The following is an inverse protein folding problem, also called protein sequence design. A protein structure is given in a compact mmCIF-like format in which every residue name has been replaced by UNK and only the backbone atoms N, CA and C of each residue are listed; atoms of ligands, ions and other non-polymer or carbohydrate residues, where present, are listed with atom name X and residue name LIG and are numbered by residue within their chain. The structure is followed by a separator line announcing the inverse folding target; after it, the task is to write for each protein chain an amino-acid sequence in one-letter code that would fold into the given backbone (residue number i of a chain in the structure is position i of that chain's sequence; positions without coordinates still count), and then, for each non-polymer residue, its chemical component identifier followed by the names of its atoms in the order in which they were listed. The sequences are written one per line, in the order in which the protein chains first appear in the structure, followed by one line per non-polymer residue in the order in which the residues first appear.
data_IF_942021844759
#
_entry.id   IF_942021844759
#
_cell.length_a   1.000
_cell.length_b   1.000
_cell.length_c   1.000
_cell.angle_alpha   90.00
_cell.angle_beta   90.00
_cell.angle_gamma   90.00
#
_symmetry.space_group_name_H-M   'P 1'
#
loop_
_entity.id
_entity.type
_entity.pdbx_description
1 polymer ?
#
# COMPACT_ATOMS: atom_id res chain seq x y z
N UNK A 1 19.86 -0.70 32.27
CA UNK A 1 21.40 -0.24 31.45
C UNK A 1 20.93 -0.18 30.46
N UNK A 2 22.24 1.26 29.87
CA UNK A 2 22.23 1.70 28.67
C UNK A 2 23.43 1.19 28.36
N UNK A 3 23.37 -0.06 27.36
CA UNK A 3 24.35 -0.20 26.70
C UNK A 3 25.18 0.71 26.07
N UNK A 4 26.36 0.74 26.32
CA UNK A 4 27.34 1.83 25.73
C UNK A 4 27.66 2.02 24.51
N UNK A 5 27.52 3.00 23.86
CA UNK A 5 28.42 3.03 22.48
C UNK A 5 28.96 2.00 21.87
N UNK A 6 30.31 1.62 22.16
CA UNK A 6 31.17 0.96 21.83
C UNK A 6 30.74 -0.95 21.53
N UNK A 7 29.91 -0.74 22.44
CA UNK A 7 29.24 -1.98 22.81
C UNK A 7 27.85 -2.22 21.45
N UNK A 8 27.40 -1.14 21.10
CA UNK A 8 26.25 -1.43 20.11
C UNK A 8 27.08 -1.48 18.98
N UNK A 9 28.34 -1.10 18.20
CA UNK A 9 28.86 -1.01 17.56
C UNK A 9 29.56 -2.33 17.11
N UNK A 10 30.01 -3.25 18.58
CA UNK A 10 30.39 -4.60 17.89
C UNK A 10 29.28 -5.08 17.52
N UNK A 11 27.76 -5.72 18.59
CA UNK A 11 26.78 -6.29 17.95
C UNK A 11 26.64 -5.75 16.37
N UNK A 12 26.63 -4.87 16.05
CA UNK A 12 26.61 -4.49 14.36
C UNK A 12 27.75 -4.86 13.50
N UNK A 13 28.73 -4.74 14.25
CA UNK A 13 30.04 -5.64 13.77
C UNK A 13 29.91 -7.25 13.26
N UNK A 14 29.22 -7.51 14.52
CA UNK A 14 29.24 -9.29 14.72
C UNK A 14 27.33 -9.46 13.80
N UNK A 15 27.02 -8.98 13.59
CA UNK A 15 25.50 -8.78 12.50
C UNK A 15 26.28 -8.84 11.13
N UNK A 16 27.06 -7.97 10.50
CA UNK A 16 27.43 -7.85 8.97
C UNK A 16 28.64 -8.92 8.90
N UNK A 17 29.15 -9.61 10.40
CA UNK A 17 30.36 -10.62 10.25
C UNK A 17 29.59 -12.33 9.90
N UNK A 18 28.66 -12.13 10.31
CA UNK A 18 27.70 -13.60 10.53
C UNK A 18 27.00 -13.50 8.63
N UNK A 19 27.06 -12.58 7.85
CA UNK A 19 26.75 -12.77 6.78
C UNK A 19 27.80 -13.26 5.47
N UNK A 20 28.57 -13.72 6.09
CA UNK A 20 29.86 -14.71 5.03
C UNK A 20 29.53 -14.48 3.76
N UNK A 21 30.86 -13.69 3.72
CA UNK A 21 31.37 -14.02 2.17
C UNK A 21 32.84 -13.52 2.60
N UNK A 22 33.69 -14.02 2.43
CA UNK A 22 35.44 -13.47 2.68
C UNK A 22 35.87 -12.77 1.86
N UNK A 23 35.16 -11.41 2.02
CA UNK A 23 35.90 -9.87 2.00
C UNK A 23 34.52 -9.18 2.60
N UNK A 24 35.39 -8.26 3.21
CA UNK A 24 34.34 -6.81 4.08
C UNK A 24 34.21 -6.22 3.23
N UNK A 25 32.01 -6.14 3.28
CA UNK A 25 32.03 -4.32 2.68
C UNK A 25 31.15 -4.13 3.76
N UNK A 26 31.40 -2.85 4.21
CA UNK A 26 31.13 -1.96 5.24
C UNK A 26 29.66 -1.36 4.87
N UNK A 27 29.45 -1.43 3.40
CA UNK A 27 28.12 -1.43 2.95
C UNK A 27 27.54 -1.73 1.90
N UNK A 28 25.97 -2.58 1.33
CA UNK A 28 25.73 -3.16 -0.10
C UNK A 28 25.88 -2.61 -0.58
N UNK A 29 26.32 -3.53 -1.78
CA UNK A 29 26.57 -2.91 -3.58
C UNK A 29 26.08 -1.69 -3.48
N UNK A 30 24.44 -2.07 -3.57
CA UNK A 30 23.68 -0.57 -3.76
C UNK A 30 24.01 0.37 -2.57
N UNK A 31 24.47 0.23 -1.63
CA UNK A 31 24.36 1.20 -0.58
C UNK A 31 26.34 1.95 -1.21
N UNK A 32 27.38 1.45 -1.38
CA UNK A 32 28.17 1.37 -2.18
C UNK A 32 28.06 2.63 -3.90
N UNK A 33 27.03 2.17 -4.21
CA UNK A 33 26.69 2.92 -5.70
C UNK A 33 26.13 4.11 -4.83
N UNK A 34 24.81 3.69 -4.21
CA UNK A 34 24.40 4.87 -3.05
C UNK A 34 25.32 6.09 -2.75
N UNK A 35 26.55 5.97 -2.04
CA UNK A 35 27.35 6.65 -1.60
C UNK A 35 28.55 7.37 -3.25
N UNK A 36 28.49 6.50 -4.33
CA UNK A 36 28.54 7.37 -5.21
C UNK A 36 27.79 8.20 -5.93
N UNK A 37 26.21 7.85 -5.67
CA UNK A 37 25.29 9.30 -6.47
C UNK A 37 25.10 10.05 -5.50
N UNK A 38 25.31 9.94 -4.23
CA UNK A 38 25.34 11.11 -2.66
C UNK A 38 26.24 12.22 -2.98
N UNK A 39 27.02 11.76 -3.25
CA UNK A 39 28.73 12.37 -3.56
C UNK A 39 28.78 13.87 -4.82
N UNK A 40 27.18 13.16 -5.71
CA UNK A 40 27.14 13.90 -6.85
C UNK A 40 25.93 15.24 -6.63
N UNK A 41 26.09 14.97 -5.45
CA UNK A 41 24.72 16.22 -5.80
C UNK A 41 24.02 16.24 -5.38
N UNK A 42 22.97 15.09 -5.63
CA UNK A 42 21.48 14.86 -5.64
C UNK A 42 20.91 14.30 -4.52
N UNK A 43 20.65 15.23 -3.47
CA UNK A 43 19.48 14.65 -2.51
C UNK A 43 18.04 14.06 -3.19
N UNK A 44 18.20 13.00 -3.63
CA UNK A 44 17.06 12.05 -4.19
C UNK A 44 16.44 11.21 -2.53
N UNK A 45 15.29 11.82 -2.07
CA UNK A 45 14.38 11.10 -0.92
C UNK A 45 14.27 9.37 -2.00
N UNK A 46 14.94 8.66 -1.07
CA UNK A 46 15.08 7.39 -1.58
C UNK A 46 13.86 6.52 -1.41
N UNK A 47 13.64 6.22 -2.71
CA UNK A 47 12.52 5.39 -3.40
C UNK A 47 12.60 4.18 -2.90
N UNK A 48 12.38 3.48 -2.00
CA UNK A 48 12.18 2.15 -1.30
C UNK A 48 12.15 0.97 -2.27
N UNK A 49 10.95 1.10 -2.98
CA UNK A 49 9.96 0.63 -3.94
C UNK A 49 11.22 -0.34 -5.18
N UNK A 50 12.26 0.50 -5.04
CA UNK A 50 12.98 0.36 -5.83
C UNK A 50 13.67 -0.98 -5.55
N UNK A 51 13.93 -1.18 -4.40
CA UNK A 51 14.73 -2.13 -3.66
C UNK A 51 14.13 -3.20 -3.17
N UNK A 52 12.41 -3.31 -3.71
CA UNK A 52 11.74 -4.61 -3.15
C UNK A 52 11.70 -4.94 -4.74
N UNK A 53 11.96 -6.40 -4.46
CA UNK A 53 11.85 -7.66 -5.99
C UNK A 53 10.75 -8.68 -5.80
N UNK A 54 10.09 -8.96 -6.08
CA UNK A 54 9.25 -10.30 -6.26
C UNK A 54 10.10 -11.20 -6.47
N UNK A 55 9.89 -12.41 -5.64
CA UNK A 55 10.64 -13.05 -6.11
C UNK A 55 10.18 -14.38 -6.78
N UNK A 56 9.61 -13.91 -8.04
CA UNK A 56 9.42 -15.65 -8.98
C UNK A 56 9.28 -17.12 -8.42
N UNK A 57 8.25 -17.78 -8.51
CA UNK A 57 7.77 -18.84 -8.24
C UNK A 57 8.58 -19.91 -8.56
N UNK A 58 9.39 -20.24 -9.27
CA UNK A 58 9.78 -20.82 -10.54
C UNK A 58 11.17 -21.52 -9.84
N UNK A 59 11.76 -20.81 -8.98
CA UNK A 59 12.54 -21.31 -7.89
C UNK A 59 11.38 -22.43 -6.20
N UNK A 60 10.32 -22.06 -5.98
CA UNK A 60 10.19 -22.31 -4.89
C UNK A 60 7.90 -23.11 -5.20
N UNK A 61 7.84 -23.16 -6.72
CA UNK A 61 6.98 -23.67 -6.74
C UNK A 61 6.38 -23.60 -8.61
N UNK A 62 5.63 -24.38 -9.01
CA UNK A 62 5.42 -24.35 -10.31
C UNK A 62 4.39 -22.94 -10.19
N UNK A 63 5.13 -22.48 -11.47
CA UNK A 63 4.07 -20.81 -11.77
C UNK A 63 2.95 -21.58 -12.09
N UNK A 64 1.75 -20.23 -11.64
CA UNK A 64 0.39 -20.62 -12.39
C UNK A 64 0.54 -20.36 -13.79
N UNK A 65 -0.36 -21.05 -14.66
CA UNK A 65 -0.13 -20.57 -16.40
C UNK A 65 -1.54 -19.32 -16.15
N UNK A 66 -1.12 -18.68 -16.83
CA UNK A 66 -2.72 -17.62 -16.54
C UNK A 66 -3.68 -17.76 -18.05
N UNK A 67 -2.70 -18.70 -19.00
CA UNK A 67 -3.42 -19.09 -20.16
C UNK A 67 -3.94 -19.99 -19.52
N UNK A 68 -4.18 -21.46 -18.80
CA UNK A 68 -5.05 -21.76 -18.18
C UNK A 68 -5.74 -21.80 -17.24
N UNK A 69 -5.41 -21.22 -16.04
CA UNK A 69 -6.27 -20.46 -14.83
C UNK A 69 -6.53 -19.11 -15.03
N UNK A 70 -7.40 -19.17 -14.78
CA UNK A 70 -8.31 -17.20 -14.07
C UNK A 70 -7.33 -17.25 -12.61
N UNK A 71 -6.94 -16.07 -12.76
CA UNK A 71 -6.18 -15.12 -11.80
C UNK A 71 -7.71 -14.28 -11.23
N UNK A 72 -7.94 -14.43 -10.16
CA UNK A 72 -9.07 -13.22 -9.27
C UNK A 72 -8.27 -11.75 -8.96
N UNK A 73 -8.67 -11.11 -9.51
CA UNK A 73 -8.86 -9.98 -9.03
C UNK A 73 -10.07 -9.16 -8.60
N UNK A 74 -11.21 -10.25 -8.68
CA UNK A 74 -12.30 -9.52 -8.31
C UNK A 74 -12.01 -9.12 -6.65
N UNK A 75 -12.11 -7.76 -6.39
CA UNK A 75 -12.77 -7.10 -4.94
C UNK A 75 -13.78 -6.61 -4.44
N UNK A 76 -14.38 -6.76 -3.38
CA UNK A 76 -15.46 -6.48 -2.92
C UNK A 76 -15.41 -5.38 -1.76
N UNK A 77 -15.96 -3.89 -2.04
CA UNK A 77 -15.58 -3.07 -1.19
C UNK A 77 -17.18 -3.00 -0.25
N UNK A 78 -17.41 -3.07 1.10
CA UNK A 78 -18.48 -3.27 1.93
C UNK A 78 -18.42 -4.80 2.83
N UNK A 79 -18.77 -4.11 4.53
CA UNK A 79 -18.55 -5.44 5.11
C UNK A 79 -19.78 -5.93 5.05
N UNK A 80 -19.41 -7.14 5.57
CA UNK A 80 -21.11 -8.11 5.92
C UNK A 80 -21.79 -7.05 6.86
N UNK A 81 -23.06 -7.74 5.65
CA UNK A 81 -24.34 -6.85 6.41
C UNK A 81 -24.57 -5.42 5.50
N UNK A 82 -23.82 -4.66 4.66
CA UNK A 82 -23.98 -3.93 3.44
C UNK A 82 -23.74 -4.10 2.57
N UNK A 83 -24.29 -3.31 1.34
CA UNK A 83 -24.40 -3.55 0.05
C UNK A 83 -22.78 -3.06 -0.19
N UNK A 84 -22.39 -4.68 -1.02
CA UNK A 84 -21.23 -4.66 -1.61
C UNK A 84 -20.61 -3.94 -2.83
N UNK A 85 -19.83 -3.24 -3.11
CA UNK A 85 -19.80 -3.19 -4.22
C UNK A 85 -18.34 -3.75 -4.85
N UNK A 86 -18.35 -4.55 -6.48
CA UNK A 86 -18.04 -4.88 -6.75
C UNK A 86 -16.67 -3.90 -7.98
N UNK A 87 -15.51 -4.70 -7.39
CA UNK A 87 -14.37 -3.97 -8.46
C UNK A 87 -13.89 -5.28 -9.28
N UNK A 88 -13.76 -5.52 -10.37
CA UNK A 88 -13.00 -6.36 -10.94
C UNK A 88 -11.54 -6.18 -11.27
N UNK A 89 -11.19 -4.77 -10.93
CA UNK A 89 -9.84 -4.68 -11.35
C UNK A 89 -9.70 -3.95 -9.80
N UNK A 90 -8.69 -4.23 -9.00
CA UNK A 90 -8.40 -3.81 -7.33
C UNK A 90 -8.03 -2.42 -7.16
N UNK A 91 -8.47 -1.92 -8.17
CA UNK A 91 -8.41 -0.14 -8.62
C UNK A 91 -9.73 0.66 -8.06
N UNK A 92 -9.15 1.87 -7.83
CA UNK A 92 -10.35 2.92 -7.26
C UNK A 92 -9.41 4.03 -7.51
N UNK A 93 -9.68 4.74 -8.95
CA UNK A 93 -9.13 6.28 -9.43
C UNK A 93 -9.59 7.46 -8.57
N UNK A 94 -8.21 7.78 -8.10
CA UNK A 94 -8.36 8.77 -6.59
C UNK A 94 -7.39 9.87 -6.77
N UNK A 95 -7.95 11.30 -6.34
CA UNK A 95 -7.19 12.28 -6.19
C UNK A 95 -8.14 14.04 -6.58
N UNK A 96 -7.85 14.47 -6.56
CA UNK A 96 -8.19 15.72 -6.63
C UNK A 96 -7.68 16.52 -7.70
N UNK A 97 -8.36 16.77 -9.07
CA UNK A 97 -7.87 17.32 -10.17
C UNK A 97 -9.00 18.18 -11.15
N UNK A 98 -9.06 19.16 -11.78
CA UNK A 98 -10.13 19.90 -12.05
C UNK A 98 -9.65 19.66 -13.43
N UNK A 99 -10.55 18.23 -13.99
CA UNK A 99 -10.32 18.02 -15.41
C UNK A 99 -11.28 18.98 -16.06
N UNK A 100 -10.63 19.33 -17.20
CA UNK A 100 -11.51 20.03 -18.48
C UNK A 100 -13.08 19.19 -18.28
N UNK A 101 -14.14 19.54 -18.75
CA UNK A 101 -15.50 18.66 -19.06
C UNK A 101 -14.83 17.88 -20.43
N UNK A 102 -14.40 18.02 -21.01
CA UNK A 102 -13.45 17.11 -22.21
C UNK A 102 -12.55 15.98 -21.69
N UNK A 103 -12.15 16.13 -20.94
CA UNK A 103 -10.94 15.43 -20.27
C UNK A 103 -12.22 14.61 -19.16
N UNK A 104 -13.02 14.99 -18.43
CA UNK A 104 -14.14 14.42 -17.89
C UNK A 104 -15.05 13.33 -18.72
N UNK A 105 -15.38 13.91 -19.93
CA UNK A 105 -16.58 13.10 -20.55
C UNK A 105 -15.72 11.54 -21.39
N UNK A 106 -14.21 12.15 -21.75
CA UNK A 106 -13.15 11.07 -21.98
C UNK A 106 -12.93 9.69 -20.58
N UNK A 107 -12.68 10.21 -19.66
CA UNK A 107 -12.59 9.72 -18.79
C UNK A 107 -13.99 8.25 -18.26
N UNK A 108 -15.27 9.18 -18.52
CA UNK A 108 -16.95 8.71 -18.42
C UNK A 108 -16.74 7.73 -19.37
N UNK A 109 -16.21 8.34 -20.18
CA UNK A 109 -16.40 7.43 -21.64
C UNK A 109 -15.46 5.80 -21.79
N UNK A 110 -14.34 6.36 -21.45
CA UNK A 110 -13.23 5.15 -20.95
C UNK A 110 -13.77 3.94 -20.06
N UNK A 111 -14.43 4.15 -19.00
CA UNK A 111 -14.92 3.51 -17.91
C UNK A 111 -15.75 2.77 -18.10
N UNK A 112 -16.99 3.60 -18.87
CA UNK A 112 -18.11 2.78 -19.22
C UNK A 112 -17.83 1.29 -20.76
N UNK A 113 -17.10 1.69 -21.48
CA UNK A 113 -16.44 1.25 -22.44
C UNK A 113 -15.53 -0.37 -21.22
N UNK A 114 -14.92 0.09 -20.02
CA UNK A 114 -14.09 -0.92 -19.53
C UNK A 114 -15.49 -2.02 -19.04
N UNK A 115 -16.78 -1.63 -18.25
CA UNK A 115 -17.79 -2.01 -18.14
C UNK A 115 -17.98 -3.21 -18.89
N UNK A 116 -18.29 -2.37 -20.24
CA UNK A 116 -19.24 -3.22 -21.24
C UNK A 116 -17.92 -4.00 -21.40
N UNK A 117 -17.00 -4.03 -21.68
CA UNK A 117 -15.77 -5.00 -21.75
C UNK A 117 -15.49 -6.11 -20.55
N UNK A 118 -16.26 -6.31 -19.44
CA UNK A 118 -16.57 -6.98 -18.49
C UNK A 118 -15.18 -6.86 -17.34
N UNK A 119 -14.93 -5.56 -17.26
CA UNK A 119 -13.97 -4.94 -16.28
C UNK A 119 -14.53 -3.73 -15.72
N UNK A 120 -14.21 -3.82 -14.59
CA UNK A 120 -14.39 -2.31 -13.70
C UNK A 120 -13.82 -2.05 -12.25
N UNK A 121 -13.32 -1.01 -12.28
CA UNK A 121 -12.83 0.05 -10.97
C UNK A 121 -13.91 1.14 -11.17
N UNK A 122 -13.63 1.89 -9.71
CA UNK A 122 -14.39 2.71 -9.23
C UNK A 122 -13.43 4.14 -9.49
N UNK A 123 -14.30 4.66 -8.96
CA UNK A 123 -13.47 6.70 -8.82
C UNK A 123 -14.40 7.47 -7.71
N UNK A 124 -13.14 7.81 -7.05
CA UNK A 124 -13.32 8.81 -5.97
C UNK A 124 -13.60 9.95 -6.12
N UNK A 125 -14.26 10.66 -6.18
CA UNK A 125 -14.45 12.28 -6.82
C UNK A 125 -15.72 13.28 -5.53
N UNK A 126 -14.98 14.58 -5.56
CA UNK A 126 -16.08 15.56 -4.75
C UNK A 126 -17.30 15.59 -5.53
N UNK A 127 -17.54 15.25 -6.96
CA UNK A 127 -18.40 15.97 -7.76
C UNK A 127 -19.83 14.74 -7.90
N UNK A 128 -20.86 15.67 -7.96
CA UNK A 128 -22.05 14.18 -8.49
C UNK A 128 -21.46 13.26 -9.43
N UNK A 129 -22.09 12.26 -9.21
CA UNK A 129 -21.69 11.56 -10.08
C UNK A 129 -22.63 11.73 -11.32
N UNK A 130 -21.57 11.31 -12.84
CA UNK A 130 -22.05 11.27 -14.06
C UNK A 130 -23.52 10.39 -14.31
N UNK A 131 -24.82 10.76 -14.64
CA UNK A 131 -25.98 10.15 -14.87
C UNK A 131 -25.67 8.97 -15.79
N UNK A 132 -24.92 8.79 -16.51
CA UNK A 132 -25.11 8.07 -17.88
C UNK A 132 -23.71 6.74 -17.45
N UNK A 133 -23.82 6.41 -15.76
CA UNK A 133 -22.16 5.92 -15.23
C UNK A 133 -22.70 4.37 -15.50
N UNK A 134 -21.62 3.37 -15.92
CA UNK A 134 -21.84 2.44 -15.57
C UNK A 134 -20.82 1.72 -14.34
N UNK A 135 -19.97 2.37 -14.21
CA UNK A 135 -19.01 2.12 -13.13
C UNK A 135 -19.22 2.90 -11.79
N UNK A 136 -18.91 1.95 -10.72
CA UNK A 136 -19.10 2.65 -9.29
C UNK A 136 -18.50 3.95 -9.01
N UNK A 137 -18.88 4.99 -8.33
CA UNK A 137 -18.82 5.93 -7.82
C UNK A 137 -19.30 6.30 -6.27
N UNK A 138 -17.54 6.64 -5.17
CA UNK A 138 -17.22 6.94 -4.49
C UNK A 138 -17.35 8.53 -4.16
N UNK A 139 -18.46 8.64 -3.78
CA UNK A 139 -18.78 10.31 -3.62
C UNK A 139 -17.75 10.98 -2.29
N UNK A 140 -17.07 11.45 -1.90
CA UNK A 140 -16.47 12.43 -1.23
C UNK A 140 -17.30 13.54 -0.37
N UNK A 141 -17.52 12.84 0.85
CA UNK A 141 -18.95 14.06 1.48
C UNK A 141 -18.53 14.54 2.57
N UNK A 142 -18.33 16.09 2.63
CA UNK A 142 -18.13 16.69 3.89
C UNK A 142 -19.63 17.22 5.15
N UNK A 143 -20.44 17.20 4.23
CA UNK A 143 -21.88 17.27 4.78
C UNK A 143 -22.92 16.01 4.75
N UNK A 144 -23.23 15.80 5.59
CA UNK A 144 -24.02 14.14 6.03
C UNK A 144 -25.37 14.27 4.88
N UNK A 145 -25.94 15.80 4.69
CA UNK A 145 -26.73 15.84 3.93
C UNK A 145 -26.57 15.84 2.24
N UNK A 146 -25.86 15.63 1.98
CA UNK A 146 -25.47 15.35 0.50
C UNK A 146 -25.00 14.79 0.04
N UNK A 147 -25.54 13.46 0.07
CA UNK A 147 -25.15 12.21 -0.74
C UNK A 147 -26.34 11.75 -1.29
N UNK A 148 -25.32 11.80 -2.83
CA UNK A 148 -25.79 11.73 -3.98
C UNK A 148 -26.09 10.12 -4.46
N UNK A 149 -26.49 9.88 -5.63
CA UNK A 149 -26.76 8.66 -6.33
C UNK A 149 -25.12 7.83 -6.45
N UNK A 150 -24.84 7.53 -5.42
CA UNK A 150 -23.26 7.05 -5.25
C UNK A 150 -23.23 5.34 -4.97
N UNK A 151 -22.37 4.33 -5.27
CA UNK A 151 -22.41 3.24 -4.17
C UNK A 151 -21.72 3.38 -3.22
N UNK A 152 -20.72 3.87 -2.87
CA UNK A 152 -20.38 4.57 -1.63
C UNK A 152 -19.74 6.02 -1.40
N UNK A 153 -19.02 5.98 -0.29
CA UNK A 153 -19.01 7.28 0.06
C UNK A 153 -17.55 7.37 0.84
N UNK A 154 -16.85 8.27 0.58
CA UNK A 154 -15.53 8.73 0.73
C UNK A 154 -15.60 9.66 2.10
N UNK A 155 -15.28 9.86 3.71
CA UNK A 155 -15.12 10.92 4.10
C UNK A 155 -13.87 11.32 5.03
N UNK A 156 -12.54 12.36 4.88
CA UNK A 156 -11.90 12.67 5.43
C UNK A 156 -12.17 12.92 7.17
N UNK A 157 -10.95 11.99 7.93
CA UNK A 157 -11.01 12.45 9.21
C UNK A 157 -10.60 13.68 10.14
N UNK A 158 -11.63 14.20 10.21
CA UNK A 158 -11.59 15.66 11.24
C UNK A 158 -11.68 15.52 12.50
N UNK A 159 -11.31 14.66 13.72
CA UNK A 159 -11.74 14.17 15.05
C UNK A 159 -12.59 14.38 15.38
N UNK A 160 -13.75 15.81 14.87
CA UNK A 160 -14.76 15.77 15.93
C UNK A 160 -16.21 15.20 15.07
N UNK A 161 -16.67 14.48 16.19
CA UNK A 161 -17.87 13.56 15.57
C UNK A 161 -18.05 13.30 14.68
N UNK A 162 -17.08 12.70 14.25
CA UNK A 162 -17.34 11.38 12.64
C UNK A 162 -17.53 10.26 13.07
N UNK A 163 -17.54 9.72 14.17
CA UNK A 163 -18.50 8.54 14.68
C UNK A 163 -19.41 8.51 14.39
N UNK A 164 -20.44 9.91 15.01
CA UNK A 164 -21.60 10.38 14.96
C UNK A 164 -22.00 10.56 13.79
N UNK A 165 -21.33 11.19 12.97
CA UNK A 165 -21.86 10.92 11.49
C UNK A 165 -21.96 10.18 10.93
N UNK A 166 -20.77 9.25 11.18
CA UNK A 166 -20.77 7.53 10.28
C UNK A 166 -22.07 6.91 11.03
N UNK A 167 -22.11 7.27 11.84
CA UNK A 167 -23.40 6.59 12.65
C UNK A 167 -24.59 6.82 12.28
N UNK A 168 -24.87 8.16 11.96
CA UNK A 168 -26.22 8.51 11.38
C UNK A 168 -26.24 8.57 9.85
N UNK A 169 -25.27 8.55 9.32
CA UNK A 169 -25.42 8.37 7.70
C UNK A 169 -25.81 6.82 7.70
N UNK A 170 -25.13 5.71 8.25
CA UNK A 170 -25.52 4.28 8.28
C UNK A 170 -26.93 3.84 8.55
N UNK A 171 -27.67 4.76 8.84
CA UNK A 171 -29.16 4.56 9.42
C UNK A 171 -30.24 4.90 8.01
N UNK A 172 -29.68 5.41 6.92
CA UNK A 172 -30.00 5.74 5.85
C UNK A 172 -29.04 5.10 4.62
N UNK A 173 -28.07 5.07 4.73
CA UNK A 173 -27.25 4.11 3.52
C UNK A 173 -26.49 3.22 3.93
N UNK A 174 -26.66 2.36 3.05
CA UNK A 174 -26.41 0.35 2.80
C UNK A 174 -25.17 0.40 2.05
N UNK A 175 -24.77 1.83 1.10
CA UNK A 175 -23.19 1.50 0.09
C UNK A 175 -21.99 1.29 1.48
N UNK A 176 -20.75 1.15 0.97
CA UNK A 176 -19.74 1.41 1.58
C UNK A 176 -19.40 2.98 2.26
N UNK A 177 -18.85 2.64 3.54
CA UNK A 177 -18.24 4.00 4.13
C UNK A 177 -17.12 3.80 3.85
N UNK A 178 -15.88 4.75 3.50
CA UNK A 178 -14.72 4.97 3.81
C UNK A 178 -14.09 5.91 4.27
N UNK A 179 -12.91 5.61 5.13
CA UNK A 179 -12.65 7.08 5.96
C UNK A 179 -10.84 7.05 5.44
N UNK A 180 -10.95 8.58 4.51
CA UNK A 180 -9.82 8.85 4.48
C UNK A 180 -9.03 9.35 5.72
N UNK A 181 -7.69 8.80 6.58
CA UNK A 181 -7.14 8.37 7.63
C UNK A 181 -5.89 9.51 7.64
N UNK A 182 -5.74 10.33 8.33
CA UNK A 182 -4.07 11.35 8.63
C UNK A 182 -3.42 10.37 9.15
N UNK A 183 -1.94 11.26 9.78
CA UNK A 183 -1.05 10.34 10.30
C UNK A 183 -1.02 10.11 11.76
N UNK A 184 -2.28 10.62 12.39
CA UNK A 184 -2.59 10.47 13.73
C UNK A 184 -3.49 8.65 13.61
N UNK A 185 -3.63 7.82 12.53
CA UNK A 185 -4.12 6.95 12.30
C UNK A 185 -4.12 5.72 13.63
N UNK A 186 -2.70 5.51 13.97
CA UNK A 186 -2.52 4.78 15.03
C UNK A 186 -3.47 4.78 16.56
N UNK A 187 -3.90 5.87 16.47
CA UNK A 187 -4.36 6.38 17.91
C UNK A 187 -6.04 6.51 17.69
N UNK A 188 -6.82 6.35 16.39
CA UNK A 188 -8.22 6.27 16.44
C UNK A 188 -8.84 5.36 15.71
N UNK A 189 -7.72 4.36 14.38
CA UNK A 189 -8.44 3.31 13.50
C UNK A 189 -9.24 2.44 14.51
N UNK A 190 -9.10 1.78 15.58
CA UNK A 190 -9.99 0.93 16.15
C UNK A 190 -11.13 1.63 16.76
N UNK A 191 -11.37 2.65 16.63
CA UNK A 191 -12.54 2.92 16.95
C UNK A 191 -13.54 3.55 16.01
N UNK A 192 -12.79 3.56 14.93
CA UNK A 192 -13.39 3.84 13.64
C UNK A 192 -13.94 2.41 12.89
N UNK A 193 -13.39 1.42 12.94
CA UNK A 193 -13.61 0.31 12.71
C UNK A 193 -14.46 -0.24 13.41
N UNK A 194 -14.87 -0.40 14.90
CA UNK A 194 -15.98 -0.19 15.18
C UNK A 194 -17.27 0.39 15.28
N UNK A 195 -16.89 1.74 14.81
CA UNK A 195 -18.02 2.20 13.82
C UNK A 195 -19.02 1.86 12.91
N UNK A 196 -17.98 0.89 12.19
CA UNK A 196 -18.65 0.34 11.23
C UNK A 196 -18.23 0.90 10.01
N UNK A 197 -17.40 1.48 9.91
CA UNK A 197 -16.40 1.58 8.63
C UNK A 197 -16.24 0.65 8.26
N UNK A 198 -16.15 0.22 6.27
CA UNK A 198 -15.81 -0.46 5.48
C UNK A 198 -15.12 -0.35 4.65
N UNK A 199 -14.13 0.74 4.80
CA UNK A 199 -12.73 1.06 4.41
C UNK A 199 -11.81 2.12 4.79
N UNK A 200 -10.48 1.80 5.25
CA UNK A 200 -9.49 2.61 6.23
C UNK A 200 -8.91 3.23 4.54
N UNK A 201 -8.90 4.21 4.05
CA UNK A 201 -7.71 5.00 3.26
C UNK A 201 -6.74 5.71 3.29
N UNK A 202 -5.89 5.31 3.23
CA UNK A 202 -4.64 5.85 3.33
C UNK A 202 -3.58 6.18 2.24
N UNK A 203 -3.70 7.83 2.21
CA UNK A 203 -3.08 8.55 1.45
C UNK A 203 -1.07 8.67 2.12
N UNK A 204 -0.70 7.70 1.43
CA UNK A 204 0.58 7.24 2.01
C UNK A 204 1.71 8.68 1.39
N UNK A 205 1.65 9.50 0.37
CA UNK A 205 2.10 10.91 0.22
C UNK A 205 1.82 12.24 0.95
N UNK A 206 0.87 12.08 1.42
CA UNK A 206 0.28 12.78 2.55
C UNK A 206 0.58 12.92 3.76
N UNK A 207 0.27 11.56 4.11
CA UNK A 207 1.28 11.01 5.51
C UNK A 207 2.64 11.35 5.88
N UNK A 208 3.42 10.89 4.64
CA UNK A 208 4.96 10.65 4.63
C UNK A 208 5.64 12.14 4.55
N UNK A 209 4.61 12.75 4.57
CA UNK A 209 5.16 14.58 4.61
C UNK A 209 5.01 14.85 6.32
N UNK A 210 3.91 14.45 6.56
CA UNK A 210 3.73 14.79 8.26
C UNK A 210 5.17 14.65 8.92
N UNK A 211 5.02 15.97 10.14
CA UNK A 211 5.87 15.50 11.27
C UNK A 211 6.39 14.14 11.76
N UNK A 212 5.00 13.44 12.08
CA UNK A 212 4.96 11.82 12.50
C UNK A 212 5.95 11.26 12.02
N UNK A 213 5.83 11.15 10.38
CA UNK A 213 6.21 10.16 9.36
C UNK A 213 7.42 10.92 8.90
N UNK A 214 7.99 12.07 8.95
CA UNK A 214 8.86 12.86 7.89
C UNK A 214 10.31 11.92 7.49
N UNK A 215 10.55 11.12 7.82
CA UNK A 215 11.77 9.88 7.53
C UNK A 215 11.39 8.53 7.02
N UNK A 216 9.79 7.94 7.44
CA UNK A 216 9.30 6.91 6.83
C UNK A 216 8.66 6.59 5.66
N UNK A 217 9.35 5.55 4.85
CA UNK A 217 8.90 5.44 3.50
C UNK A 217 7.08 5.19 3.10
N UNK A 218 6.78 5.06 2.36
CA UNK A 218 5.21 4.89 2.26
C UNK A 218 4.91 3.27 2.42
N UNK A 219 5.95 2.24 2.68
CA UNK A 219 6.07 1.10 2.77
C UNK A 219 5.79 0.80 4.37
N UNK A 220 6.74 1.51 5.36
CA UNK A 220 6.00 1.76 6.51
C UNK A 220 4.79 2.29 6.97
N UNK A 221 4.16 3.24 6.12
CA UNK A 221 2.59 3.53 6.74
C UNK A 221 1.46 2.79 6.19
N UNK A 222 1.81 1.70 5.07
CA UNK A 222 1.43 0.64 4.61
C UNK A 222 1.06 -0.47 5.61
N UNK A 223 2.32 -0.75 6.01
CA UNK A 223 2.48 -2.21 7.12
C UNK A 223 1.57 -1.91 8.43
N UNK A 224 2.23 -0.65 8.63
CA UNK A 224 1.28 0.08 10.38
C UNK A 224 -0.25 0.33 9.61
N UNK A 225 -0.83 0.53 8.99
CA UNK A 225 -1.95 0.59 8.52
C UNK A 225 -2.87 -0.95 9.06
N UNK A 226 -2.05 -1.82 8.23
CA UNK A 226 -2.57 -3.17 7.69
C UNK A 226 -2.55 -3.75 9.05
N UNK A 227 -1.22 -3.58 10.02
CA UNK A 227 -0.92 -4.21 11.71
C UNK A 227 -2.22 -3.84 12.25
N UNK A 228 -2.62 -2.56 12.11
CA UNK A 228 -3.67 -1.88 13.30
C UNK A 228 -4.59 -2.75 12.62
N UNK A 229 -5.44 -2.89 11.44
CA UNK A 229 -6.88 -3.65 11.12
C UNK A 229 -6.49 -5.30 11.81
N UNK A 230 -5.36 -5.32 11.50
CA UNK A 230 -5.48 -6.88 11.79
C UNK A 230 -5.27 -7.07 13.40
N UNK A 231 -5.30 -6.27 14.12
CA UNK A 231 -4.97 -6.33 15.19
C UNK A 231 -6.40 -6.46 15.80
N UNK A 232 -6.92 -5.09 15.15
CA UNK A 232 -8.73 -5.10 15.86
C UNK A 232 -9.10 -6.37 15.18
N UNK A 233 -8.96 -6.95 14.58
CA UNK A 233 -9.60 -8.27 14.31
C UNK A 233 -8.97 -9.52 14.78
N UNK A 234 -7.69 -9.09 15.60
CA UNK A 234 -7.15 -10.48 16.58
C UNK A 234 -8.12 -11.11 17.05
N UNK A 235 -8.26 -12.08 17.05
CA UNK A 235 -9.30 -13.49 17.52
C UNK A 235 -11.25 -13.38 17.35
N UNK A 236 -11.23 -12.40 15.98
CA UNK A 236 -12.28 -12.51 15.72
C UNK A 236 -12.34 -12.45 14.36
N UNK A 237 -13.43 -12.71 13.44
CA UNK A 237 -13.53 -13.28 12.01
C UNK A 237 -13.70 -11.45 11.16
N UNK A 238 -12.89 -11.50 10.30
CA UNK A 238 -12.83 -10.14 9.60
C UNK A 238 -14.03 -9.96 8.64
N UNK A 239 -15.03 -8.76 8.75
CA UNK A 239 -16.35 -8.68 8.73
C UNK A 239 -16.31 -7.82 7.18
N UNK A 240 -15.20 -7.98 6.66
CA UNK A 240 -14.87 -7.56 4.95
C UNK A 240 -14.44 -5.89 5.12
N UNK A 241 -13.97 -5.65 6.36
CA UNK A 241 -12.83 -4.15 6.28
C UNK A 241 -11.76 -4.25 5.09
N UNK A 242 -11.45 -3.33 4.13
CA UNK A 242 -10.70 -3.73 3.48
C UNK A 242 -9.58 -1.97 3.80
N UNK A 243 -8.26 -2.45 3.60
CA UNK A 243 -7.41 -1.23 3.48
C UNK A 243 -7.33 -0.81 1.77
N UNK A 244 -7.63 0.99 1.98
CA UNK A 244 -7.39 1.17 0.63
C UNK A 244 -5.87 2.16 0.63
N UNK A 245 -5.36 1.86 0.01
CA UNK A 245 -3.47 2.77 -0.13
C UNK A 245 -3.86 3.60 -1.86
N UNK A 246 -3.06 4.66 -1.30
CA UNK A 246 -3.18 5.74 -2.50
C UNK A 246 -2.11 6.38 -2.26
N UNK A 247 -1.89 7.60 -3.12
CA UNK A 247 -0.72 8.85 -3.07
C UNK A 247 0.32 7.81 -3.96
N UNK A 248 1.51 7.42 -2.98
CA UNK A 248 2.99 6.99 -3.91
C UNK A 248 2.62 5.58 -4.47
N UNK A 249 1.42 5.31 -5.05
CA UNK A 249 1.63 3.85 -6.30
C UNK A 249 0.76 4.75 -7.41
N UNK A 250 2.12 4.36 -8.29
CA UNK A 250 2.00 4.80 -9.65
C UNK A 250 2.20 3.97 -10.66
N UNK A 251 2.91 2.87 -10.48
CA UNK A 251 2.90 2.19 -11.08
C UNK A 251 2.39 0.50 -10.95
N UNK A 252 2.41 -0.14 -12.01
CA UNK A 252 1.71 -1.78 -11.42
C UNK A 252 2.46 -2.61 -9.81
N UNK A 253 4.34 -2.13 -10.97
CA UNK A 253 5.40 -2.70 -10.03
C UNK A 253 4.63 -2.09 -8.32
N UNK A 254 4.77 -1.02 -8.49
CA UNK A 254 4.13 -0.63 -7.04
C UNK A 254 2.76 -0.95 -6.37
N UNK A 255 1.58 -1.26 -6.97
CA UNK A 255 0.33 -1.44 -6.66
C UNK A 255 0.84 -3.15 -6.48
N UNK A 256 1.30 -3.60 -6.94
CA UNK A 256 2.13 -5.34 -6.82
C UNK A 256 2.63 -5.20 -5.14
N UNK A 257 3.41 -4.34 -4.77
CA UNK A 257 4.32 -3.88 -3.65
C UNK A 257 3.45 -3.62 -2.33
N UNK A 258 2.17 -2.67 -2.89
CA UNK A 258 1.37 -1.88 -1.85
C UNK A 258 0.85 -3.41 -1.51
N UNK A 259 0.01 -3.98 -2.25
CA UNK A 259 -1.06 -5.49 -1.94
C UNK A 259 -0.28 -6.29 -1.24
N UNK A 260 0.93 -6.96 -1.48
CA UNK A 260 1.68 -7.71 -0.80
C UNK A 260 2.40 -7.07 0.23
N UNK A 261 2.14 -5.65 0.93
CA UNK A 261 2.16 -5.37 2.14
C UNK A 261 0.92 -5.35 2.89
N UNK A 262 -0.23 -5.53 2.02
CA UNK A 262 -1.31 -5.74 2.58
C UNK A 262 -2.28 -4.81 2.37
N UNK A 263 -2.11 -3.90 1.14
CA UNK A 263 -3.05 -3.30 0.67
C UNK A 263 -4.33 -3.95 -0.27
N UNK A 264 -5.76 -3.83 0.14
CA UNK A 264 -6.44 -4.87 -0.18
C UNK A 264 -7.11 -4.14 -1.95
N UNK A 265 -7.04 -3.11 -1.85
CA UNK A 265 -7.33 -1.72 -3.04
C UNK A 265 -6.16 -0.50 -3.07
N UNK A 266 -6.01 -0.48 -4.23
CA UNK A 266 -5.09 0.64 -4.28
C UNK A 266 -5.48 1.68 -5.20
N UNK A 267 -6.01 3.11 -4.35
CA UNK A 267 -6.09 4.54 -5.38
C UNK A 267 -4.75 5.05 -6.20
N UNK A 268 -5.48 4.65 -7.87
CA UNK A 268 -4.28 5.50 -8.54
C UNK A 268 -4.51 6.55 -9.09
N UNK A 269 -3.96 7.36 -8.99
CA UNK A 269 -3.92 8.95 -8.66
C UNK A 269 -4.26 9.29 -10.37
N UNK A 270 -5.88 10.21 -10.71
CA UNK A 270 -6.01 10.43 -11.50
C UNK A 270 -5.33 11.03 -12.45
N UNK A 271 -4.37 12.08 -11.80
CA UNK A 271 -3.31 13.52 -12.59
C UNK A 271 -2.58 12.36 -13.25
N UNK A 272 -1.69 11.45 -12.70
CA UNK A 272 -1.35 10.07 -13.26
C UNK A 272 -1.54 9.64 -14.60
N UNK A 273 -2.58 9.23 -14.70
CA UNK A 273 -3.56 8.24 -15.32
C UNK A 273 -3.31 9.20 -16.61
N UNK A 274 -4.40 10.57 -16.40
CA UNK A 274 -4.33 11.63 -17.22
C UNK A 274 -3.16 12.05 -18.13
N UNK A 275 -1.81 11.99 -17.17
CA UNK A 275 -0.88 12.81 -17.99
C UNK A 275 -0.17 11.18 -18.63
N UNK A 276 -0.01 10.26 -18.31
CA UNK A 276 0.60 9.31 -18.97
C UNK A 276 -0.04 9.02 -20.25
N UNK A 277 -1.15 8.84 -20.32
CA UNK A 277 -1.99 8.80 -20.97
C UNK A 277 -2.04 10.19 -22.72
N UNK A 278 -1.87 11.72 -22.03
CA UNK A 278 -2.03 12.83 -22.68
C UNK A 278 -0.02 13.05 -23.36
N UNK A 279 1.01 12.28 -22.96
CA UNK A 279 1.96 12.78 -23.07
C UNK A 279 2.14 12.01 -25.16
N UNK A 280 1.61 11.60 -25.72
CA UNK A 280 1.12 10.63 -26.83
C UNK A 280 0.14 11.45 -27.81
N UNK A 281 -0.32 12.89 -27.47
CA UNK A 281 -0.64 13.35 -28.65
C UNK A 281 -0.50 14.46 -29.05
N UNK A 282 -0.64 14.82 -30.38
CA UNK A 282 -0.58 16.57 -30.38
C UNK A 282 -1.86 17.08 -30.26
N UNK A 283 -2.75 16.40 -30.19
CA UNK A 283 -3.77 17.04 -30.25
C UNK A 283 -4.65 16.70 -28.65
N UNK A 284 -3.93 17.35 -27.51
CA UNK A 284 -4.92 17.33 -26.40
C UNK A 284 -6.65 17.05 -25.66
N UNK A 285 -7.25 17.29 -26.58
CA UNK A 285 -8.63 17.58 -26.48
C UNK A 285 -9.24 16.97 -27.36
N UNK A 286 -8.86 16.00 -28.37
CA UNK A 286 -9.87 14.66 -28.48
C UNK A 286 -10.34 13.63 -27.45
N UNK A 287 -11.80 13.59 -26.96
CA UNK A 287 -12.20 13.15 -26.12
C UNK A 287 -12.16 11.65 -26.45
N UNK A 288 -12.55 11.22 -27.54
CA UNK A 288 -12.98 9.70 -27.81
C UNK A 288 -10.82 9.29 -27.86
N UNK A 289 -10.06 9.68 -28.40
CA UNK A 289 -8.64 9.16 -28.58
C UNK A 289 -8.03 9.19 -27.23
N UNK A 290 -8.74 10.15 -26.28
CA UNK A 290 -8.21 10.47 -24.86
C UNK A 290 -9.18 8.94 -23.84
N UNK A 291 -10.06 8.82 -24.23
CA UNK A 291 -10.80 7.93 -23.62
C UNK A 291 -10.15 6.66 -24.44
N UNK A 292 -9.96 5.94 -25.20
CA UNK A 292 -9.40 5.13 -25.84
C UNK A 292 -8.25 4.61 -25.26
N UNK A 293 -6.92 5.43 -24.82
CA UNK A 293 -5.97 5.91 -23.89
C UNK A 293 -6.17 5.40 -22.68
N UNK A 294 -6.87 5.56 -22.24
CA UNK A 294 -7.51 5.39 -20.49
C UNK A 294 -7.54 4.18 -20.71
N UNK A 295 -9.04 3.63 -21.70
CA UNK A 295 -9.26 2.66 -22.16
C UNK A 295 -8.50 1.17 -21.90
N UNK A 296 -7.18 1.13 -22.90
CA UNK A 296 -6.38 0.45 -23.07
C UNK A 296 -5.03 0.80 -22.00
N UNK A 297 -5.11 1.95 -21.10
CA UNK A 297 -4.09 1.48 -20.15
C UNK A 297 -4.50 0.68 -19.16
N UNK A 298 -5.82 0.53 -18.63
CA UNK A 298 -6.30 0.18 -17.72
C UNK A 298 -6.36 -1.21 -18.01
N UNK A 299 -6.96 -1.76 -18.90
CA UNK A 299 -6.91 -2.67 -19.46
C UNK A 299 -5.18 -3.90 -19.62
N UNK A 300 -4.44 -3.21 -19.95
CA UNK A 300 -2.64 -3.11 -20.07
C UNK A 300 -2.52 -3.12 -18.39
N UNK A 301 -3.24 -2.93 -17.38
CA UNK A 301 -2.68 -2.38 -16.33
C UNK A 301 -3.28 -3.50 -15.46
N UNK A 302 -4.51 -4.52 -15.86
CA UNK A 302 -5.67 -5.13 -15.34
C UNK A 302 -4.53 -6.46 -15.89
N UNK A 303 -3.91 -6.94 -16.56
CA UNK A 303 -2.94 -8.19 -17.49
C UNK A 303 -1.97 -8.30 -16.97
N UNK A 304 -1.16 -6.72 -15.97
CA UNK A 304 -0.16 -6.89 -15.77
C UNK A 304 -0.38 -7.08 -13.89
N UNK A 305 -1.23 -6.74 -13.11
CA UNK A 305 -1.97 -7.33 -12.14
C UNK A 305 -2.35 -8.89 -12.18
N UNK A 306 -2.54 -9.32 -13.55
CA UNK A 306 -2.73 -10.97 -13.11
C UNK A 306 -1.62 -11.72 -13.91
N UNK A 307 -0.36 -11.46 -14.47
CA UNK A 307 0.93 -12.15 -14.61
C UNK A 307 1.56 -11.89 -13.43
N UNK A 308 1.51 -11.15 -12.31
CA UNK A 308 2.54 -11.12 -11.71
C UNK A 308 2.34 -12.44 -10.48
N UNK A 309 1.16 -12.12 -9.77
CA UNK A 309 0.84 -13.15 -9.10
C UNK A 309 0.35 -14.43 -9.73
N UNK A 310 0.53 -14.38 -11.02
CA UNK A 310 0.49 -15.95 -11.69
C UNK A 310 2.03 -16.35 -11.57
N UNK A 311 3.32 -15.40 -11.80
CA UNK A 311 4.47 -15.52 -11.71
C UNK A 311 5.43 -16.04 -10.53
N UNK A 312 4.16 -15.39 -9.46
CA UNK A 312 4.29 -16.09 -7.64
C UNK A 312 3.55 -17.22 -7.12
N UNK A 313 3.02 -17.68 -8.33
CA UNK A 313 2.14 -19.42 -8.28
C UNK A 313 0.83 -18.80 -7.44
N UNK A 314 0.46 -17.82 -7.35
CA UNK A 314 -0.89 -17.71 -6.84
C UNK A 314 -2.09 -17.64 -7.73
N UNK A 315 -3.04 -17.83 -8.08
CA UNK A 315 -4.60 -18.34 -8.36
C UNK A 315 -5.31 -16.77 -7.97
N UNK A 316 -4.75 -15.84 -6.61
CA UNK A 316 -5.86 -15.33 -6.43
C UNK A 316 -4.46 -13.37 -6.51
N UNK A 317 -4.94 -12.67 -6.06
CA UNK A 317 -3.91 -11.55 -6.27
C UNK A 317 -4.51 -10.94 -4.80
N UNK A 318 -4.84 -11.81 -4.09
CA UNK A 318 -4.90 -10.86 -2.61
C UNK A 318 -3.98 -11.88 -1.66
N UNK A 319 -3.75 -13.05 -2.00
CA UNK A 319 -2.24 -13.94 -1.51
C UNK A 319 -1.59 -13.67 -1.36
N UNK A 320 -1.27 -12.55 -2.46
CA UNK A 320 0.26 -12.18 -1.71
C UNK A 320 0.75 -11.56 -0.40
N UNK A 321 1.67 -11.69 -0.21
CA UNK A 321 2.42 -11.66 1.57
C UNK A 321 3.81 -10.79 1.38
N UNK A 322 4.24 -10.00 2.47
CA UNK A 322 5.65 -9.57 2.38
C UNK A 322 6.66 -10.55 2.25
N UNK A 323 6.62 -12.05 2.89
CA UNK A 323 7.26 -13.10 2.40
C UNK A 323 7.41 -13.31 0.94
N UNK A 324 6.67 -13.24 0.20
CA UNK A 324 7.13 -13.28 -1.46
C UNK A 324 8.09 -12.17 -2.04
N UNK A 325 8.57 -11.16 -1.39
CA UNK A 325 9.36 -10.25 -1.81
C UNK A 325 10.40 -10.58 -1.10
N UNK A 326 11.58 -9.84 -1.54
CA UNK A 326 13.12 -9.99 -1.17
C UNK A 326 13.76 -8.26 -1.13
N UNK A 327 14.68 -7.60 -0.37
CA UNK A 327 14.86 -6.73 -0.49
C UNK A 327 16.56 -6.51 -0.20
N UNK A 328 17.09 -5.77 -0.87
CA UNK A 328 18.67 -5.25 -0.65
C UNK A 328 18.47 -4.07 0.55
N UNK A 329 17.61 -3.46 0.95
CA UNK A 329 17.38 -2.05 1.60
C UNK A 329 17.28 -3.09 3.59
N UNK A 330 17.83 -2.67 4.22
CA UNK A 330 17.72 -2.86 5.84
C UNK A 330 16.48 -1.64 6.28
N UNK A 331 16.57 -0.67 5.80
CA UNK A 331 14.71 0.47 5.99
C UNK A 331 14.08 -0.43 5.56
N UNK A 332 14.05 -0.89 4.18
CA UNK A 332 12.44 -1.38 3.61
C UNK A 332 12.20 -2.92 4.05
N UNK A 333 13.35 -3.65 4.85
CA UNK A 333 12.99 -4.68 5.66
C UNK A 333 12.35 -4.52 6.73
N UNK A 334 12.51 -3.30 7.58
CA UNK A 334 12.51 -2.89 8.95
C UNK A 334 11.29 -2.44 8.55
N UNK A 335 10.41 -1.43 7.96
CA UNK A 335 9.52 -0.96 7.87
C UNK A 335 8.65 -1.60 7.09
N UNK A 336 8.70 -2.74 6.09
CA UNK A 336 7.65 -3.35 5.81
C UNK A 336 7.63 -4.98 5.86
N UNK A 337 8.49 -5.62 7.45
CA UNK A 337 8.69 -6.61 7.22
C UNK A 337 9.23 -8.03 6.19
N UNK A 338 9.50 -7.02 5.00
CA UNK A 338 10.23 -8.23 4.22
C UNK A 338 11.45 -8.53 4.15
N UNK A 339 12.11 -9.84 3.37
CA UNK A 339 12.91 -10.53 3.82
C UNK A 339 13.94 -9.91 3.09
N UNK A 340 15.29 -10.24 3.68
CA UNK A 340 16.32 -9.71 3.25
C UNK A 340 16.70 -10.30 2.08
N UNK A 341 17.73 -10.17 1.00
CA UNK A 341 18.44 -11.05 -0.28
C UNK A 341 19.56 -11.51 0.58
N UNK A 342 19.17 -12.81 -0.07
CA UNK A 342 20.39 -13.99 0.68
C UNK A 342 19.61 -14.76 1.93
N UNK A 343 18.81 -14.00 2.60
CA UNK A 343 18.68 -14.65 3.67
C UNK A 343 16.91 -14.73 4.35
N UNK A 344 16.83 -15.92 4.41
CA UNK A 344 14.78 -16.26 4.39
C UNK A 344 14.64 -15.73 6.65
N UNK A 345 15.20 -14.19 6.58
CA UNK A 345 14.97 -13.49 7.74
C UNK A 345 14.65 -11.99 7.38
N UNK A 346 13.94 -11.30 7.92
CA UNK A 346 13.70 -10.20 8.04
C UNK A 346 14.86 -9.43 9.20
N UNK A 347 15.52 -7.89 8.58
CA UNK A 347 16.46 -7.34 9.44
C UNK A 347 15.92 -7.23 11.29
N UNK A 348 14.88 -7.30 11.55
CA UNK A 348 14.34 -7.27 12.52
C UNK A 348 14.46 -9.04 13.35
N UNK A 349 14.39 -10.08 12.66
CA UNK A 349 14.43 -11.23 13.02
C UNK A 349 16.02 -11.60 13.20
N UNK A 350 17.34 -11.15 12.24
CA UNK A 350 18.51 -11.07 12.47
C UNK A 350 19.13 -10.74 13.80
N UNK A 351 18.39 -9.12 14.41
CA UNK A 351 18.76 -8.11 15.36
C UNK A 351 18.29 -9.04 16.72
N UNK A 352 16.79 -9.78 16.62
CA UNK A 352 16.66 -10.49 17.66
C UNK A 352 17.59 -11.88 17.77
N UNK A 353 18.34 -12.56 16.76
CA UNK A 353 18.40 -13.99 17.29
C UNK A 353 19.65 -13.24 17.72
N UNK A 354 20.83 -11.87 16.98
CA UNK A 354 22.11 -11.86 17.73
C UNK A 354 21.66 -11.33 19.04
N UNK A 355 21.02 -10.78 19.21
CA UNK A 355 20.66 -10.36 20.68
C UNK A 355 20.64 -11.49 22.06
N UNK A 356 19.57 -12.71 21.49
CA UNK A 356 19.58 -13.56 21.91
C UNK A 356 20.83 -14.41 22.39
N UNK A 357 21.65 -14.81 21.21
CA UNK A 357 23.15 -15.46 20.96
C UNK A 357 23.79 -14.51 22.31
N UNK A 358 23.94 -12.85 22.33
CA UNK A 358 24.30 -12.18 23.21
C UNK A 358 24.20 -12.07 25.10
N UNK A 359 22.78 -12.27 24.73
CA UNK A 359 22.16 -12.22 25.65
C UNK A 359 22.33 -14.29 26.87
N UNK A 360 22.28 -14.56 25.89
CA UNK A 360 23.12 -16.34 26.86
C UNK A 360 25.03 -16.26 27.16
N UNK A 361 25.37 -16.00 25.77
CA UNK A 361 26.97 -16.08 26.04
C UNK A 361 26.97 -15.48 27.19
N UNK A 362 26.34 -14.08 27.47
CA UNK A 362 26.77 -13.14 28.60
C UNK A 362 25.86 -13.55 29.66
N UNK A 363 25.48 -14.56 29.99
CA UNK A 363 23.85 -14.67 30.90
C UNK A 363 23.54 -13.26 31.18
N UNK A 364 23.30 -12.67 30.84
CA UNK A 364 22.25 -11.19 31.05
C UNK A 364 20.80 -11.81 31.36
N UNK A 365 20.18 -11.28 32.49
CA UNK A 365 18.66 -11.42 32.82
C UNK A 365 18.06 -10.02 31.98
N UNK A 366 17.44 -10.54 30.79
CA UNK A 366 16.63 -9.19 30.22
C UNK A 366 15.38 -9.71 30.25
N UNK A 367 14.32 -8.65 30.56
CA UNK A 367 13.04 -8.74 30.75
C UNK A 367 12.39 -9.07 29.19
N UNK A 368 11.79 -9.33 28.48
CA UNK A 368 11.16 -9.18 27.54
C UNK A 368 10.87 -7.84 26.47
N UNK A 369 10.32 -6.98 27.64
CA UNK A 369 10.13 -5.23 27.59
C UNK A 369 12.01 -4.78 27.31
N UNK A 370 12.31 -5.07 27.82
CA UNK A 370 13.84 -4.43 27.62
C UNK A 370 14.20 -4.62 27.01
N UNK A 371 13.88 -6.36 25.98
CA UNK A 371 14.71 -6.62 24.89
C UNK A 371 13.78 -6.17 23.58
N UNK A 372 12.74 -5.68 23.88
CA UNK A 372 11.83 -5.18 22.65
C UNK A 372 12.14 -3.40 22.49
N UNK A 373 12.45 -2.53 23.65
CA UNK A 373 13.27 -1.59 23.75
C UNK A 373 14.92 -1.66 23.11
N UNK A 374 15.48 -2.72 23.35
CA UNK A 374 17.03 -3.01 22.90
C UNK A 374 16.78 -2.73 20.92
N UNK A 375 15.94 -3.38 20.55
CA UNK A 375 15.63 -4.16 19.27
C UNK A 375 14.89 -2.88 18.60
N UNK A 376 14.22 -2.02 19.11
CA UNK A 376 13.57 -0.83 18.34
C UNK A 376 14.79 0.48 18.38
N UNK A 377 15.51 0.60 19.59
CA UNK A 377 16.77 1.60 19.30
C UNK A 377 17.83 0.80 18.33
N UNK A 378 17.91 -0.27 18.09
CA UNK A 378 19.25 -0.72 16.98
C UNK A 378 18.68 -0.30 15.75
N UNK A 379 17.12 -0.20 15.41
CA UNK A 379 16.31 -0.31 14.13
C UNK A 379 16.50 1.17 14.36
N UNK A 380 16.67 2.40 14.82
CA UNK A 380 16.41 3.37 14.78
C UNK A 380 17.48 4.40 14.73
N UNK A 381 19.22 3.61 14.70
CA UNK A 381 20.16 3.98 14.48
C UNK A 381 20.85 4.31 13.44
N UNK A 382 20.10 4.00 12.13
CA UNK A 382 20.23 4.15 11.05
C UNK A 382 20.13 6.00 10.19
N UNK A 383 19.69 6.90 11.01
CA UNK A 383 19.82 8.49 10.49
C UNK A 383 21.01 8.91 10.63
#
# INVERSE_FOLDING_TARGET
MILRLNEKAVIRRSILDLCKTDSIRKESTDDAIRAIREKRGTKYKENLWDYVVALGAQLSRPPFDPYREKIKLKTEVGRKGTTKTILKIPILLYGEFNLSQSSQDALNFALNNLVDNNSTVGIISKEEPYDERKYPHFQIINDVNKISDSEGIVMQYDDIGIIEKIRKIRKEFWGPIIVEVDENFSDYTHRLLASGVDGILVNTEKITKSKKYVEKHAISVIHDARKIINEFYQGKENDGTCLIVAGDVDSTGKIIKSVGLGADIVGYDLSLLIAKVGFYTENFFDSIITAEKIHNHMIATKNELIGIPAALGYSNFHNMSPSDFRTSSLKASLEGEILLEGVNKTYKKIIEEVLDEYIDTKKISVVQQQKQKIIEMISLEEN
#
